data_IF_812240764706
#
_entry.id   IF_812240764706
#
_cell.length_a   1.000
_cell.length_b   1.000
_cell.length_c   1.000
_cell.angle_alpha   90.00
_cell.angle_beta   90.00
_cell.angle_gamma   90.00
#
_symmetry.space_group_name_H-M   'P 1'
#
loop_
_entity.id
_entity.type
_entity.pdbx_description
1 polymer ?
#
# COMPACT_ATOMS: atom_id res chain seq x y z
N UNK A 1 4.05 32.02 23.78
CA UNK A 1 4.01 31.43 22.42
C UNK A 1 2.80 30.65 22.88
N UNK A 2 1.71 30.83 22.16
CA UNK A 2 0.49 30.17 22.25
C UNK A 2 0.40 29.32 21.49
N UNK A 3 0.23 27.85 22.23
CA UNK A 3 -0.13 27.00 21.46
C UNK A 3 -1.20 26.84 21.44
N UNK A 4 -1.86 26.47 20.12
CA UNK A 4 -3.46 26.06 20.08
C UNK A 4 -3.93 24.98 20.22
N UNK A 5 -4.67 24.74 20.67
CA UNK A 5 -5.36 23.49 20.59
C UNK A 5 -5.93 23.03 19.56
N UNK A 6 -5.08 22.20 18.91
CA UNK A 6 -5.80 21.43 17.83
C UNK A 6 -5.79 19.77 18.48
N UNK A 7 -6.78 19.94 18.26
CA UNK A 7 -7.81 17.94 18.68
C UNK A 7 -7.58 17.13 17.62
N UNK A 8 -6.12 17.31 17.22
CA UNK A 8 -5.54 15.87 16.16
C UNK A 8 -5.13 14.58 17.21
N UNK A 9 -5.16 13.63 16.11
CA UNK A 9 -5.11 12.50 16.72
C UNK A 9 -3.48 12.62 16.85
N UNK A 10 -3.25 11.66 18.22
CA UNK A 10 -1.66 11.24 17.99
C UNK A 10 -1.04 9.81 18.07
N UNK A 11 -0.16 9.51 17.60
CA UNK A 11 0.34 7.95 17.43
C UNK A 11 0.50 7.65 18.95
N UNK A 12 0.23 6.41 19.30
CA UNK A 12 0.51 5.70 20.71
C UNK A 12 1.64 5.40 20.75
N UNK A 13 2.39 4.97 19.59
CA UNK A 13 4.04 4.62 20.02
C UNK A 13 4.79 5.82 20.08
N UNK A 14 5.03 6.86 19.60
CA UNK A 14 5.62 7.66 19.01
C UNK A 14 5.45 8.92 20.20
N UNK A 15 4.16 9.58 20.18
CA UNK A 15 3.65 10.38 20.85
C UNK A 15 3.62 11.87 20.03
N UNK A 16 3.53 11.65 18.82
CA UNK A 16 3.73 12.82 17.58
C UNK A 16 2.45 12.85 17.14
N UNK A 17 2.01 13.63 16.79
CA UNK A 17 0.65 14.08 16.21
C UNK A 17 0.66 13.44 14.44
N UNK A 18 -0.66 12.79 14.18
CA UNK A 18 -0.97 12.22 12.88
C UNK A 18 -1.42 12.92 11.89
N UNK A 19 -0.47 13.07 10.79
CA UNK A 19 -0.85 14.14 9.87
C UNK A 19 -1.40 13.50 8.79
N UNK A 20 -3.25 13.59 8.48
CA UNK A 20 -3.70 12.90 8.20
C UNK A 20 -3.80 13.71 6.54
N UNK A 21 -3.25 13.52 4.92
CA UNK A 21 -4.16 14.65 3.73
C UNK A 21 -5.97 14.17 3.67
N UNK A 22 -5.96 15.70 3.88
CA UNK A 22 -7.55 15.45 4.00
C UNK A 22 -8.59 14.79 3.20
N UNK A 23 -7.53 14.50 2.09
CA UNK A 23 -8.65 13.70 1.05
C UNK A 23 -8.29 12.29 0.90
N UNK A 24 -7.38 11.75 1.69
CA UNK A 24 -7.31 10.02 2.01
C UNK A 24 -8.36 9.79 2.96
N UNK A 25 -9.48 9.34 3.28
CA UNK A 25 -10.40 8.44 4.05
C UNK A 25 -9.80 7.29 4.03
N UNK A 26 -8.32 6.97 4.13
CA UNK A 26 -8.16 6.10 5.19
C UNK A 26 -9.04 5.52 6.17
N UNK A 27 -9.73 4.47 6.41
CA UNK A 27 -10.83 3.57 7.28
C UNK A 27 -10.22 4.02 8.74
N UNK A 28 -10.77 5.18 9.37
CA UNK A 28 -10.92 6.23 10.53
C UNK A 28 -11.06 4.97 11.66
N UNK A 29 -9.95 4.13 12.19
CA UNK A 29 -10.45 3.01 13.04
C UNK A 29 -11.31 2.41 12.98
N UNK A 30 -11.91 2.01 11.81
CA UNK A 30 -13.71 1.59 11.96
C UNK A 30 -14.00 1.30 13.18
N UNK A 31 -14.69 1.78 14.03
CA UNK A 31 -15.31 1.05 15.14
C UNK A 31 -16.19 0.12 13.93
N UNK A 32 -15.69 -1.02 14.70
CA UNK A 32 -16.23 -2.69 13.87
C UNK A 32 -18.04 -2.28 13.60
N UNK A 33 -17.68 -2.13 12.21
CA UNK A 33 -19.68 -2.25 12.16
C UNK A 33 -20.00 -3.34 12.79
N UNK A 34 -19.47 -4.27 13.99
CA UNK A 34 -20.00 -5.04 14.90
C UNK A 34 -19.89 -4.90 16.24
N UNK A 35 -19.13 -3.60 16.39
CA UNK A 35 -18.86 -3.05 17.70
C UNK A 35 -17.61 -3.85 18.35
N UNK A 36 -16.71 -4.58 17.77
CA UNK A 36 -15.23 -4.93 18.13
C UNK A 36 -14.32 -4.08 18.61
N UNK A 37 -13.11 -4.52 19.29
CA UNK A 37 -12.35 -3.94 20.07
C UNK A 37 -11.52 -3.01 18.28
N UNK A 38 -11.36 -1.90 17.97
CA UNK A 38 -10.88 -1.18 17.14
C UNK A 38 -9.10 -1.66 17.97
N UNK A 39 -8.69 -2.23 16.69
CA UNK A 39 -7.08 -2.85 16.38
C UNK A 39 -6.34 -1.64 16.86
N UNK A 40 -5.63 -1.67 18.12
CA UNK A 40 -4.57 -0.58 18.64
C UNK A 40 -3.69 0.06 16.94
N UNK A 41 -3.49 -1.06 16.65
CA UNK A 41 -2.57 -0.75 15.60
C UNK A 41 -2.93 -0.21 14.85
N UNK A 42 -4.32 0.16 14.39
CA UNK A 42 -4.98 0.61 13.14
C UNK A 42 -5.06 2.16 13.26
N UNK A 43 -3.83 3.06 14.15
CA UNK A 43 -4.34 4.42 14.64
C UNK A 43 -2.20 4.90 14.91
N UNK A 44 -1.48 4.14 14.12
CA UNK A 44 -0.20 4.90 14.14
C UNK A 44 0.08 5.22 13.14
N UNK A 45 0.98 6.29 13.10
CA UNK A 45 1.75 7.49 12.47
C UNK A 45 2.35 6.59 11.36
N UNK A 46 2.68 7.14 9.98
CA UNK A 46 3.12 6.28 8.95
C UNK A 46 4.98 5.86 9.54
N UNK A 47 5.34 6.69 10.01
CA UNK A 47 6.47 5.89 10.54
C UNK A 47 7.18 5.29 11.27
N UNK A 48 5.78 5.11 12.51
CA UNK A 48 5.63 4.04 13.32
C UNK A 48 4.66 2.82 12.82
N UNK A 49 3.96 3.17 11.74
CA UNK A 49 3.48 2.06 10.93
C UNK A 49 4.51 1.37 9.59
N UNK A 50 5.42 2.10 9.32
CA UNK A 50 6.47 1.32 8.75
C UNK A 50 7.78 0.45 8.95
N UNK A 51 7.89 1.34 10.15
CA UNK A 51 8.59 0.34 10.87
C UNK A 51 8.54 -1.43 11.54
N UNK A 52 7.29 -1.37 11.29
CA UNK A 52 6.45 -2.71 11.64
C UNK A 52 6.49 -3.34 10.66
N UNK A 53 6.96 -3.21 9.40
CA UNK A 53 7.22 -3.88 8.06
C UNK A 53 8.79 -4.16 7.81
N UNK A 54 9.31 -5.23 7.41
CA UNK A 54 10.60 -5.83 6.96
C UNK A 54 10.10 -5.05 5.28
N UNK A 55 10.86 -4.09 5.19
CA UNK A 55 10.54 -3.36 3.72
C UNK A 55 11.73 -4.28 2.79
N UNK A 56 11.15 -4.36 1.38
CA UNK A 56 11.91 -4.95 0.09
C UNK A 56 12.41 -4.57 -0.31
N UNK A 57 13.58 -5.35 -0.44
CA UNK A 57 14.53 -4.66 -1.65
C UNK A 57 13.72 -4.28 -3.49
N UNK A 58 13.48 -3.30 -3.44
CA UNK A 58 13.11 -2.92 -4.84
C UNK A 58 13.83 -2.70 -5.99
N UNK A 59 14.15 -3.74 -7.53
CA UNK A 59 15.11 -3.45 -8.47
C UNK A 59 14.51 -1.66 -8.70
N UNK A 60 15.72 -1.57 -9.57
CA UNK A 60 15.65 0.11 -10.29
C UNK A 60 14.65 -0.18 -11.51
N UNK A 61 14.80 -1.12 -12.16
CA UNK A 61 13.80 -1.81 -13.44
C UNK A 61 13.33 -2.93 -13.26
N UNK A 62 11.99 -3.07 -13.64
CA UNK A 62 11.50 -4.84 -14.03
C UNK A 62 11.27 -4.56 -15.72
N UNK A 63 11.68 -5.95 -16.41
CA UNK A 63 11.27 -5.82 -17.96
C UNK A 63 10.56 -7.21 -18.09
N UNK A 64 9.85 -6.72 -18.42
CA UNK A 64 8.33 -7.74 -19.16
C UNK A 64 8.24 -8.36 -20.54
N UNK A 65 7.98 -9.32 -21.11
CA UNK A 65 8.01 -9.46 -22.60
C UNK A 65 6.16 -9.67 -22.67
N UNK A 66 6.42 -8.79 -23.37
CA UNK A 66 4.38 -8.62 -23.52
C UNK A 66 3.64 -9.49 -25.15
N UNK A 67 3.18 -10.15 -25.70
CA UNK A 67 2.55 -10.58 -26.57
C UNK A 67 1.68 -9.19 -27.02
N UNK A 68 2.32 -8.43 -28.34
CA UNK A 68 1.92 -7.52 -28.91
C UNK A 68 0.43 -7.99 -29.79
N UNK A 69 -0.14 -8.91 -29.66
CA UNK A 69 -0.97 -9.05 -30.46
C UNK A 69 -2.39 -9.94 -29.29
N UNK A 70 -2.12 -10.60 -28.15
CA UNK A 70 -2.99 -10.81 -27.15
C UNK A 70 -2.62 -10.38 -25.81
N UNK A 71 -1.46 -9.55 -25.36
CA UNK A 71 -0.86 -9.25 -24.34
C UNK A 71 -1.08 -9.58 -23.23
N UNK A 72 -0.63 -11.25 -23.65
CA UNK A 72 -0.11 -12.32 -22.54
C UNK A 72 1.62 -12.29 -22.48
N UNK A 73 1.95 -12.27 -20.93
CA UNK A 73 3.13 -12.10 -20.60
C UNK A 73 4.00 -13.47 -20.99
N UNK A 74 5.11 -13.49 -21.24
CA UNK A 74 5.76 -14.64 -20.97
C UNK A 74 6.56 -14.54 -19.46
N UNK A 75 6.47 -15.90 -18.80
CA UNK A 75 6.77 -16.55 -17.67
C UNK A 75 7.55 -17.85 -18.44
N UNK A 76 8.88 -17.70 -17.72
CA UNK A 76 9.91 -18.66 -18.23
C UNK A 76 9.83 -19.47 -19.66
N UNK A 77 8.92 -20.31 -19.58
CA UNK A 77 9.18 -21.12 -21.14
C UNK A 77 7.60 -20.79 -21.83
N UNK A 78 6.78 -20.19 -21.41
CA UNK A 78 5.65 -20.05 -21.36
C UNK A 78 4.92 -18.54 -21.45
N UNK A 79 3.53 -18.96 -22.24
CA UNK A 79 2.87 -17.13 -22.55
C UNK A 79 1.67 -17.76 -21.80
N UNK A 80 1.55 -16.61 -20.61
CA UNK A 80 0.23 -16.74 -19.21
C UNK A 80 -0.54 -15.15 -19.61
N UNK A 81 -1.73 -15.50 -19.84
CA UNK A 81 -2.72 -14.13 -20.15
C UNK A 81 -3.09 -14.23 -18.40
N UNK A 82 -3.21 -12.88 -18.19
CA UNK A 82 -2.79 -12.24 -16.67
C UNK A 82 -4.39 -11.41 -16.64
N UNK A 83 -4.99 -11.40 -17.81
CA UNK A 83 -6.28 -10.27 -17.86
C UNK A 83 -6.16 -9.01 -17.65
N UNK A 84 -5.05 -8.89 -17.95
CA UNK A 84 -4.45 -7.01 -17.64
C UNK A 84 -5.65 -6.38 -19.25
N UNK A 85 -6.07 -5.36 -19.05
CA UNK A 85 -6.46 -4.48 -20.16
C UNK A 85 -5.86 -3.76 -20.87
N UNK A 86 -4.35 -3.44 -20.26
CA UNK A 86 -3.63 -2.26 -20.61
C UNK A 86 -1.90 -2.68 -20.32
N UNK A 87 -0.96 -2.09 -21.38
CA UNK A 87 0.15 -2.40 -20.38
C UNK A 87 0.74 -1.69 -18.98
N UNK A 88 -0.25 -0.98 -18.28
CA UNK A 88 -0.27 -0.28 -17.19
C UNK A 88 -0.55 -1.25 -16.21
N UNK A 89 -1.97 -2.02 -16.55
CA UNK A 89 -2.01 -3.05 -15.51
C UNK A 89 -1.13 -4.35 -15.60
N UNK A 90 -0.69 -4.32 -16.75
CA UNK A 90 0.85 -5.14 -16.43
C UNK A 90 1.76 -4.94 -15.84
N UNK A 91 2.23 -3.70 -16.04
CA UNK A 91 3.11 -3.46 -14.99
C UNK A 91 2.83 -3.81 -13.58
N UNK A 92 1.64 -3.15 -12.85
CA UNK A 92 1.44 -3.05 -12.33
C UNK A 92 1.05 -4.65 -11.37
N UNK A 93 0.61 -5.88 -11.72
CA UNK A 93 0.60 -6.96 -11.40
C UNK A 93 2.23 -7.53 -12.05
N UNK A 94 2.69 -7.39 -12.79
CA UNK A 94 4.17 -7.90 -12.53
C UNK A 94 5.03 -7.31 -11.73
N UNK A 95 4.63 -6.03 -11.16
CA UNK A 95 5.56 -6.06 -9.91
C UNK A 95 5.55 -5.97 -8.54
N UNK A 96 3.59 -6.79 -8.25
CA UNK A 96 3.15 -6.85 -7.01
C UNK A 96 3.66 -8.09 -7.53
N UNK A 97 3.44 -8.87 -8.08
CA UNK A 97 3.98 -10.50 -8.41
C UNK A 97 5.64 -10.81 -8.03
N UNK A 98 6.37 -10.06 -8.87
CA UNK A 98 7.66 -9.83 -8.48
C UNK A 98 8.16 -9.50 -7.05
N UNK A 99 7.83 -8.80 -6.45
CA UNK A 99 8.18 -7.81 -5.20
C UNK A 99 7.39 -8.96 -3.86
N UNK A 100 6.58 -9.26 -4.13
CA UNK A 100 5.80 -10.18 -3.54
C UNK A 100 4.98 -9.18 -2.35
N UNK A 101 4.62 -7.43 -3.24
CA UNK A 101 4.18 -6.72 -2.37
C UNK A 101 2.30 -6.57 -3.20
N UNK A 102 1.91 -5.82 -2.14
CA UNK A 102 0.84 -5.51 -2.44
C UNK A 102 0.45 -3.95 -2.97
N UNK A 103 0.03 -3.62 -4.54
CA UNK A 103 -0.45 -1.75 -4.72
C UNK A 103 -1.70 -1.66 -4.56
#
# INVERSE_FOLDING_TARGET
MSAGSGSGEFCPRCGDAIERPPEVDLPAGREGRDGGPTDPDAVLCDGCYFESFDLVDAPERVEVQVCSQCGAVHRGNRWVDVGARDYTDIAVEETADRLAVHL
#
